data_IF_152749130568
#
_entry.id   IF_152749130568
#
_cell.length_a   1.000
_cell.length_b   1.000
_cell.length_c   1.000
_cell.angle_alpha   90.00
_cell.angle_beta   90.00
_cell.angle_gamma   90.00
#
_symmetry.space_group_name_H-M   'P 1'
#
loop_
_entity.id
_entity.type
_entity.pdbx_description
1 polymer ?
#
# COMPACT_ATOMS: atom_id res chain seq x y z
N UNK A 1 -8.79 -14.05 -6.74
CA UNK A 1 -7.98 -14.27 -4.87
C UNK A 1 -6.25 -13.60 -5.08
N UNK A 2 -6.37 -13.15 -4.22
CA UNK A 2 -4.81 -12.26 -3.63
C UNK A 2 -3.60 -13.40 -4.00
N UNK A 3 -3.89 -14.63 -4.25
CA UNK A 3 -2.65 -15.63 -4.30
C UNK A 3 -2.90 -16.37 -6.22
N UNK A 4 -3.87 -15.13 -7.06
CA UNK A 4 -3.34 -15.77 -8.61
C UNK A 4 -2.27 -15.08 -9.21
N UNK A 5 -1.19 -15.94 -9.54
CA UNK A 5 -0.24 -16.06 -9.99
C UNK A 5 -0.20 -14.57 -11.18
N UNK A 6 -1.01 -14.46 -12.51
CA UNK A 6 -1.26 -13.52 -13.33
C UNK A 6 -1.76 -12.26 -12.66
N UNK A 7 -2.46 -11.96 -11.10
CA UNK A 7 -2.65 -11.02 -10.30
C UNK A 7 -1.48 -10.05 -9.68
N UNK A 8 -0.65 -11.05 -9.11
CA UNK A 8 0.54 -10.66 -8.69
C UNK A 8 1.65 -10.49 -9.85
N UNK A 9 1.94 -10.86 -10.66
CA UNK A 9 2.29 -10.87 -11.49
C UNK A 9 2.24 -9.38 -12.36
N UNK A 10 0.82 -8.73 -12.58
CA UNK A 10 0.12 -7.70 -12.91
C UNK A 10 1.01 -6.84 -11.92
N UNK A 11 0.62 -6.53 -10.72
CA UNK A 11 0.57 -6.13 -9.79
C UNK A 11 1.83 -5.63 -9.04
N UNK A 12 3.17 -6.79 -9.35
CA UNK A 12 4.67 -6.66 -9.36
C UNK A 12 4.83 -5.34 -10.33
N UNK A 13 4.29 -5.42 -12.21
CA UNK A 13 4.99 -4.48 -12.55
C UNK A 13 4.25 -3.18 -12.64
N UNK A 14 3.08 -2.96 -11.73
CA UNK A 14 2.43 -1.98 -11.26
C UNK A 14 3.44 -1.31 -10.07
N UNK A 15 3.80 -2.15 -9.72
CA UNK A 15 4.50 -1.49 -8.03
C UNK A 15 5.97 -1.05 -8.76
N UNK A 16 6.27 -1.65 -9.62
CA UNK A 16 7.68 -1.26 -9.70
C UNK A 16 7.49 0.12 -10.92
N UNK A 17 6.27 0.63 -11.66
CA UNK A 17 6.99 1.44 -12.12
C UNK A 17 5.65 2.71 -11.49
N UNK A 18 5.17 2.75 -10.59
CA UNK A 18 4.37 3.39 -10.10
C UNK A 18 5.01 3.73 -8.34
N UNK A 19 5.46 2.48 -7.52
CA UNK A 19 5.27 2.72 -6.11
C UNK A 19 6.72 2.45 -5.43
N UNK A 20 7.82 1.87 -6.25
CA UNK A 20 9.11 1.73 -5.76
C UNK A 20 10.19 2.64 -5.51
N UNK A 21 9.61 4.30 -6.51
CA UNK A 21 10.26 5.16 -6.11
C UNK A 21 10.73 5.35 -4.87
N UNK A 22 9.82 5.71 -4.20
CA UNK A 22 9.43 6.05 -3.10
C UNK A 22 9.10 4.64 -2.03
N UNK A 23 8.44 3.31 -2.43
CA UNK A 23 8.57 2.61 -1.68
C UNK A 23 9.63 1.48 -1.34
N UNK A 24 10.46 1.78 -2.27
CA UNK A 24 12.13 1.25 -2.13
C UNK A 24 11.60 0.13 -3.42
N UNK A 25 12.46 -0.58 -4.09
CA UNK A 25 12.34 -2.16 -4.84
C UNK A 25 12.06 -3.06 -4.09
N UNK A 26 12.65 -3.06 -3.33
CA UNK A 26 12.49 -4.54 -2.32
C UNK A 26 11.55 -4.13 -1.31
N UNK A 27 10.37 -3.10 -0.91
CA UNK A 27 9.38 -2.82 -0.15
C UNK A 27 9.87 -2.33 0.69
N UNK A 28 11.23 -1.90 0.79
CA UNK A 28 11.88 -1.37 2.23
C UNK A 28 11.68 -0.03 3.09
N UNK A 29 10.96 0.16 2.01
CA UNK A 29 10.51 1.80 2.27
C UNK A 29 11.77 3.07 1.97
N UNK A 30 10.96 4.37 3.02
CA UNK A 30 12.32 5.59 3.36
C UNK A 30 12.96 5.20 4.24
N UNK A 31 13.92 5.60 5.05
CA UNK A 31 14.72 6.07 5.95
C UNK A 31 13.92 6.39 6.86
N UNK A 32 13.80 6.27 8.44
CA UNK A 32 13.12 7.16 9.23
C UNK A 32 11.86 7.32 8.93
N UNK A 33 11.17 6.67 7.87
CA UNK A 33 9.94 6.80 7.43
C UNK A 33 8.36 6.58 8.99
N UNK A 34 8.68 6.66 10.48
CA UNK A 34 8.00 6.72 11.15
C UNK A 34 7.65 8.60 11.88
N UNK A 35 9.04 9.69 11.12
CA UNK A 35 9.05 10.68 12.05
C UNK A 35 9.46 11.38 10.92
N UNK A 36 8.29 12.86 10.44
CA UNK A 36 8.40 13.73 9.57
C UNK A 36 9.50 14.15 8.96
N UNK A 37 9.68 13.89 7.93
CA UNK A 37 11.12 14.75 7.02
C UNK A 37 10.91 16.43 6.80
N UNK A 38 12.42 16.86 6.60
CA UNK A 38 12.15 18.17 6.30
C UNK A 38 10.64 19.14 5.49
N UNK A 39 10.19 18.44 5.22
CA UNK A 39 8.73 19.19 4.37
C UNK A 39 7.30 18.82 5.45
N UNK A 40 7.48 18.41 6.94
CA UNK A 40 6.63 18.30 7.66
C UNK A 40 6.06 16.47 7.36
N UNK A 41 6.31 15.61 6.67
CA UNK A 41 5.47 14.35 6.10
C UNK A 41 5.91 13.35 6.48
N UNK A 42 5.36 12.50 6.88
CA UNK A 42 5.77 10.80 6.53
C UNK A 42 6.45 10.37 5.67
N UNK A 43 7.85 9.98 5.60
CA UNK A 43 8.35 9.81 3.94
C UNK A 43 7.45 8.14 3.86
N UNK A 44 7.92 7.54 2.92
CA UNK A 44 6.76 6.19 2.39
C UNK A 44 7.69 4.51 3.24
N UNK A 45 6.04 4.27 3.87
CA UNK A 45 6.56 3.01 5.09
C UNK A 45 6.93 2.25 3.79
N UNK A 46 7.91 1.02 4.87
CA UNK A 46 7.89 -0.20 3.79
C UNK A 46 6.99 -0.83 3.80
N UNK A 47 6.76 -2.03 2.70
CA UNK A 47 5.80 -2.45 2.60
C UNK A 47 5.96 -4.27 2.66
N UNK A 48 7.14 -4.39 3.24
CA UNK A 48 7.72 -5.68 3.73
C UNK A 48 7.14 -5.93 5.42
N UNK A 49 7.11 -7.08 5.50
CA UNK A 49 7.33 -7.36 7.22
C UNK A 49 7.26 -6.52 7.91
N UNK A 50 8.31 -5.61 7.90
CA UNK A 50 8.53 -4.41 8.86
C UNK A 50 7.83 -3.00 8.85
N UNK A 51 6.66 -3.34 8.03
CA UNK A 51 6.42 -2.05 7.47
C UNK A 51 4.96 -1.61 8.27
N UNK A 52 3.94 -0.91 7.83
CA UNK A 52 2.78 -0.99 8.87
C UNK A 52 1.31 -1.06 7.59
N UNK A 53 1.73 -1.49 6.65
CA UNK A 53 0.69 -1.47 5.57
C UNK A 53 -0.48 -2.54 6.01
N UNK A 54 -0.03 -4.02 6.36
CA UNK A 54 -0.38 -5.07 6.66
C UNK A 54 -1.59 -5.27 8.31
N UNK A 55 -1.33 -3.90 9.02
CA UNK A 55 -1.99 -3.41 9.88
C UNK A 55 -3.50 -3.53 9.57
N UNK A 56 -3.93 -2.55 8.31
CA UNK A 56 -4.91 -2.28 7.73
C UNK A 56 -5.77 -3.35 6.56
N UNK A 57 -7.19 -2.98 6.83
CA UNK A 57 -7.81 -4.41 5.97
C UNK A 57 -7.27 -3.37 3.90
N UNK A 58 -7.96 -4.91 3.07
CA UNK A 58 -7.92 -4.44 1.58
C UNK A 58 -9.03 -3.37 1.54
N UNK A 59 -9.86 -3.14 2.09
CA UNK A 59 -10.94 -1.72 1.58
C UNK A 59 -9.93 -0.72 2.03
N UNK A 60 -9.41 -0.63 3.05
CA UNK A 60 -9.03 0.37 3.75
C UNK A 60 -7.75 0.63 2.74
N UNK A 61 -6.98 -0.20 2.62
CA UNK A 61 -5.84 0.19 1.84
C UNK A 61 -5.96 0.51 0.38
N UNK A 62 -6.95 -0.13 -0.56
CA UNK A 62 -7.54 0.37 -1.00
C UNK A 62 -8.05 1.89 -1.66
N UNK A 63 -9.03 2.23 -0.90
CA UNK A 63 -9.72 3.33 -0.91
C UNK A 63 -8.46 4.61 -0.39
N UNK A 64 -7.17 4.18 0.71
CA UNK A 64 -5.79 5.13 0.70
C UNK A 64 -5.59 5.13 -0.64
N UNK A 65 -5.01 4.07 -1.32
CA UNK A 65 -4.52 4.19 -2.41
C UNK A 65 -5.33 4.83 -3.70
N UNK A 66 -6.20 4.85 -3.79
CA UNK A 66 -7.30 5.40 -5.17
C UNK A 66 -7.66 6.63 -4.44
N UNK A 67 -8.17 7.25 -3.73
CA UNK A 67 -8.68 8.39 -3.23
C UNK A 67 -7.55 9.29 -1.98
N UNK A 68 -6.80 8.32 -1.80
CA UNK A 68 -5.43 9.25 -0.76
C UNK A 68 -6.00 9.42 0.77
N UNK A 69 -5.01 9.84 1.69
CA UNK A 69 -5.18 9.90 3.01
C UNK A 69 -6.12 10.76 3.31
N UNK A 70 -6.15 12.30 3.06
CA UNK A 70 -7.46 13.36 3.54
C UNK A 70 -8.50 12.77 3.32
N UNK A 71 -8.94 11.95 2.31
CA UNK A 71 -10.50 11.43 1.70
C UNK A 71 -10.33 10.31 3.10
N UNK A 72 -10.01 9.37 3.38
CA UNK A 72 -9.98 8.53 4.79
C UNK A 72 -10.23 8.96 5.33
N UNK A 73 -9.79 10.25 5.99
CA UNK A 73 -9.84 10.65 7.70
C UNK A 73 -10.93 12.00 7.54
N UNK A 74 -11.23 12.05 6.27
CA UNK A 74 -12.58 13.40 6.21
C UNK A 74 -11.66 14.94 6.06
N UNK A 75 -10.46 15.07 6.00
CA UNK A 75 -9.55 16.23 6.05
C UNK A 75 -8.48 16.55 4.54
N UNK A 76 -9.34 17.33 3.92
CA UNK A 76 -9.28 17.52 2.91
C UNK A 76 -7.90 18.64 2.97
N UNK A 77 -7.45 19.18 3.77
CA UNK A 77 -6.30 20.11 4.05
C UNK A 77 -5.34 19.19 4.44
N UNK A 78 -5.10 17.74 4.68
CA UNK A 78 -4.21 16.89 4.56
C UNK A 78 -3.50 16.06 3.78
N UNK A 79 -1.56 17.10 3.68
CA UNK A 79 -1.03 16.46 2.83
C UNK A 79 -0.23 15.61 3.07
N UNK A 80 0.16 14.66 2.07
CA UNK A 80 0.88 13.33 2.14
C UNK A 80 1.85 13.34 0.93
N UNK A 81 2.57 13.02 1.11
CA UNK A 81 3.85 12.53 -0.41
C UNK A 81 3.26 11.42 -1.01
N UNK A 82 2.54 10.54 -0.59
CA UNK A 82 1.79 9.60 -1.27
C UNK A 82 0.65 10.01 -2.53
N UNK A 83 0.81 9.71 -3.52
CA UNK A 83 0.20 10.51 -4.73
C UNK A 83 -1.17 9.76 -4.36
N UNK A 84 -2.52 10.42 -5.75
CA UNK A 84 -3.44 10.05 -5.30
C UNK A 84 -3.64 9.25 -6.64
N UNK A 85 -4.65 8.06 -6.92
CA UNK A 85 -3.94 7.04 -8.18
C UNK A 85 -5.84 7.09 -8.84
N UNK A 86 -6.65 7.91 -8.53
CA UNK A 86 -8.08 7.95 -9.04
C UNK A 86 -7.65 8.16 -10.52
N UNK A 87 -8.01 7.71 -11.55
CA UNK A 87 -8.09 8.50 -13.03
C UNK A 87 -6.28 7.95 -13.37
N UNK A 88 -5.69 7.43 -12.59
CA UNK A 88 -4.02 7.44 -13.05
C UNK A 88 -3.90 5.44 -12.81
N UNK A 89 -4.59 4.84 -11.99
CA UNK A 89 -5.01 3.58 -12.18
C UNK A 89 -6.18 3.24 -12.16
N UNK A 90 -6.14 1.45 -12.64
CA UNK A 90 -7.76 0.87 -12.76
C UNK A 90 -7.85 0.43 -11.35
N UNK A 91 -8.99 0.28 -10.97
CA UNK A 91 -9.64 -0.72 -10.28
C UNK A 91 -8.37 -2.15 -9.95
N UNK A 92 -8.95 -2.76 -10.96
CA UNK A 92 -7.42 -3.92 -11.08
C UNK A 92 -6.39 -3.66 -10.83
N UNK A 93 -5.53 -2.76 -11.24
CA UNK A 93 -4.57 -2.20 -11.19
C UNK A 93 -4.29 -2.11 -9.78
N UNK A 94 -5.03 -0.95 -8.66
CA UNK A 94 -4.79 -1.04 -7.21
C UNK A 94 -4.79 -2.75 -7.20
N UNK A 95 -5.67 -3.58 -6.86
CA UNK A 95 -6.30 -4.58 -6.56
C UNK A 95 -4.86 -5.38 -6.83
N UNK A 96 -3.94 -5.33 -7.59
CA UNK A 96 -3.29 -6.06 -8.31
C UNK A 96 -2.01 -5.72 -7.71
N UNK A 97 -1.85 -4.20 -7.28
CA UNK A 97 -0.51 -4.17 -6.66
C UNK A 97 -0.63 -4.19 -5.08
N UNK A 98 -1.64 -4.53 -4.49
CA UNK A 98 -2.16 -4.63 -3.38
C UNK A 98 -1.69 -6.57 -3.07
N UNK A 99 -2.18 -7.18 -4.26
CA UNK A 99 -2.23 -8.36 -3.67
C UNK A 99 -0.65 -9.02 -3.97
N UNK A 100 0.26 -8.28 -5.08
CA UNK A 100 1.53 -8.46 -5.46
C UNK A 100 2.31 -8.24 -3.57
N UNK A 101 2.07 -6.55 -3.10
CA UNK A 101 2.77 -6.61 -1.67
C UNK A 101 2.39 -7.16 -0.83
N UNK A 102 0.85 -8.08 -0.26
CA UNK A 102 0.50 -8.89 0.11
C UNK A 102 1.18 -10.02 0.30
N UNK A 103 1.65 -10.61 -1.16
CA UNK A 103 2.10 -12.06 -1.73
C UNK A 103 3.97 -12.14 -0.89
N UNK A 104 4.74 -10.92 -0.35
CA UNK A 104 5.84 -10.66 -0.59
C UNK A 104 5.91 -11.13 1.07
N UNK A 105 4.95 -10.89 1.90
CA UNK A 105 4.75 -10.82 3.56
C UNK A 105 5.02 -12.71 3.76
N UNK A 106 5.59 -13.02 5.15
CA UNK A 106 5.37 -13.67 5.86
C UNK A 106 4.11 -14.81 6.01
N UNK A 107 3.93 -15.82 6.19
CA UNK A 107 2.11 -16.33 6.13
C UNK A 107 1.48 -16.17 7.68
N UNK A 108 2.15 -15.94 8.59
CA UNK A 108 1.72 -15.51 9.98
C UNK A 108 0.85 -14.14 9.88
N UNK A 109 1.71 -13.41 8.88
CA UNK A 109 1.08 -12.11 8.38
C UNK A 109 0.34 -12.05 7.75
N UNK A 110 0.40 -12.53 6.64
CA UNK A 110 -0.80 -13.40 5.75
C UNK A 110 -2.25 -13.59 5.90
N UNK A 111 -1.99 -14.51 7.20
CA UNK A 111 -3.10 -14.89 8.25
C UNK A 111 -3.93 -14.29 8.45
N UNK A 112 -2.82 -13.21 9.33
CA UNK A 112 -3.34 -12.07 9.99
C UNK A 112 -4.14 -11.29 9.63
N UNK A 113 -3.82 -10.59 8.18
CA UNK A 113 -4.49 -9.42 7.41
C UNK A 113 -5.79 -9.90 7.13
N UNK A 114 -5.60 -11.37 6.64
CA UNK A 114 -7.41 -12.07 5.54
C UNK A 114 -7.96 -12.40 7.01
N UNK A 115 -7.35 -12.29 8.19
CA UNK A 115 -8.69 -12.32 9.77
C UNK A 115 -9.09 -10.95 9.60
N UNK A 116 -8.28 -9.84 9.39
CA UNK A 116 -9.22 -8.13 9.47
C UNK A 116 -10.47 -8.51 8.63
N UNK A 117 -10.29 -8.91 6.79
CA UNK A 117 -11.47 -8.98 6.14
C UNK A 117 -12.40 -9.23 7.15
N UNK A 118 -12.61 -10.61 7.75
CA UNK A 118 -13.60 -10.75 8.64
C UNK A 118 -14.11 -10.29 9.79
N UNK A 119 -13.53 -9.07 10.18
CA UNK A 119 -14.00 -8.19 11.66
C UNK A 119 -14.91 -7.01 10.64
N UNK A 120 -15.28 -6.98 9.42
CA UNK A 120 -16.26 -5.40 9.31
C UNK A 120 -17.04 -6.33 9.03
#
# INVERSE_FOLDING_TARGET
MPSDPDVVALGQAVYVENCASCHGANLDGQPNWRSPGPDGRLPAPPHDETGHTWHHDGDTLFQLTKYGTGALIGDPDYQSNMPIYEGVLTDEEIIAVLSYIKSTWPQDIRDHHDALANRQ
#
